data_IF_083450819354
#
_entry.id   IF_083450819354
#
_cell.length_a   1.000
_cell.length_b   1.000
_cell.length_c   1.000
_cell.angle_alpha   90.00
_cell.angle_beta   90.00
_cell.angle_gamma   90.00
#
_symmetry.space_group_name_H-M   'P 1'
#
loop_
_entity.id
_entity.type
_entity.pdbx_description
1 polymer ?
#
# COMPACT_ATOMS: atom_id res chain seq x y z
N UNK A 1 -20.10 21.32 -0.22
CA UNK A 1 -18.60 22.00 0.47
C UNK A 1 -18.00 21.54 0.82
N UNK A 2 -17.04 21.47 0.25
CA UNK A 2 -15.68 19.79 0.64
C UNK A 2 -14.38 20.16 0.89
N UNK A 3 -13.96 20.43 2.11
CA UNK A 3 -12.16 21.05 1.80
C UNK A 3 -11.33 20.27 2.95
N UNK A 4 -10.08 20.41 2.12
CA UNK A 4 -9.00 19.24 2.96
C UNK A 4 -8.34 20.15 3.59
N UNK A 5 -8.24 19.94 4.93
CA UNK A 5 -8.03 20.35 5.81
C UNK A 5 -6.26 20.08 6.25
N UNK A 6 -5.53 21.52 5.71
CA UNK A 6 -4.25 22.00 6.15
C UNK A 6 -4.42 22.90 6.87
N UNK A 7 -3.62 22.67 8.11
CA UNK A 7 -3.10 23.79 9.08
C UNK A 7 -2.63 24.65 9.09
N UNK A 8 -3.30 25.89 8.93
CA UNK A 8 -1.93 27.22 9.49
C UNK A 8 -2.34 28.12 10.46
N UNK A 9 -0.77 28.62 11.22
CA UNK A 9 -1.26 29.14 12.21
C UNK A 9 0.57 30.33 12.88
N UNK A 10 -0.12 31.01 13.36
CA UNK A 10 1.41 32.17 13.78
C UNK A 10 1.45 31.75 15.48
N UNK A 11 2.34 31.49 15.97
CA UNK A 11 2.43 31.88 17.53
C UNK A 11 3.83 31.87 17.92
N UNK A 12 3.87 33.27 18.66
CA UNK A 12 5.49 33.56 19.57
C UNK A 12 5.21 32.89 20.50
N UNK A 13 6.45 31.97 20.98
CA UNK A 13 6.95 31.45 21.73
C UNK A 13 7.33 32.20 23.13
N UNK A 14 7.48 31.39 24.10
CA UNK A 14 7.83 32.97 25.31
C UNK A 14 9.36 33.00 25.57
N UNK A 15 10.85 32.16 25.14
CA UNK A 15 11.94 32.13 25.34
C UNK A 15 12.66 32.37 24.24
N UNK A 16 12.30 32.72 22.65
CA UNK A 16 13.11 32.88 21.41
C UNK A 16 12.33 33.94 20.75
N UNK A 17 10.99 34.19 20.68
CA UNK A 17 10.16 35.10 19.81
C UNK A 17 9.99 34.38 18.78
N UNK A 18 10.01 33.26 18.70
CA UNK A 18 9.77 32.45 17.39
C UNK A 18 8.32 32.33 16.85
N UNK A 19 7.71 32.46 15.58
CA UNK A 19 7.16 32.51 15.24
C UNK A 19 6.80 31.53 14.74
N UNK A 20 5.73 30.19 15.33
CA UNK A 20 5.20 28.58 15.34
C UNK A 20 4.30 28.47 13.98
N UNK A 21 4.44 27.79 12.59
CA UNK A 21 3.18 27.56 12.29
C UNK A 21 3.42 25.96 12.02
N UNK A 22 1.68 25.93 12.32
CA UNK A 22 1.48 24.13 12.57
C UNK A 22 0.66 23.93 11.49
N UNK A 23 0.76 22.98 10.50
CA UNK A 23 0.19 22.45 9.11
C UNK A 23 0.03 20.91 9.22
N UNK A 24 -1.41 20.50 9.61
CA UNK A 24 -1.88 19.02 9.35
C UNK A 24 -2.94 18.71 8.89
N UNK A 25 -3.51 17.93 9.04
CA UNK A 25 -4.57 16.77 9.00
C UNK A 25 -5.16 15.89 9.80
N UNK A 26 -5.97 16.16 11.06
CA UNK A 26 -6.13 14.74 11.97
C UNK A 26 -6.50 13.42 11.12
N UNK A 27 -7.10 13.52 10.07
CA UNK A 27 -7.13 12.67 9.11
C UNK A 27 -6.55 11.77 8.73
N UNK A 28 -5.42 12.40 8.43
CA UNK A 28 -4.25 11.78 7.49
C UNK A 28 -2.87 11.27 8.75
N UNK A 29 -3.13 11.47 10.01
CA UNK A 29 -2.43 11.16 10.70
C UNK A 29 -1.87 9.40 10.96
N UNK A 30 -1.63 8.82 9.80
CA UNK A 30 -1.28 7.69 9.73
C UNK A 30 -0.21 7.16 10.57
N UNK A 31 1.18 8.11 11.03
CA UNK A 31 2.19 8.05 11.16
C UNK A 31 2.20 7.96 13.56
N UNK A 32 2.34 6.98 13.69
CA UNK A 32 2.91 6.96 15.44
C UNK A 32 4.00 6.81 15.15
N UNK A 33 5.09 7.96 14.56
CA UNK A 33 6.35 7.68 14.32
C UNK A 33 7.01 8.23 15.55
N UNK A 34 7.99 6.94 16.27
CA UNK A 34 8.83 7.14 17.64
C UNK A 34 8.47 7.69 18.89
N UNK A 35 7.28 7.81 19.04
CA UNK A 35 6.31 7.72 20.10
C UNK A 35 5.58 9.72 20.18
N UNK A 36 5.64 9.82 18.35
CA UNK A 36 4.26 10.85 18.20
C UNK A 36 3.18 10.83 18.96
N UNK A 37 2.52 11.60 19.26
CA UNK A 37 0.90 11.78 20.13
C UNK A 37 0.24 12.25 19.28
N UNK A 38 -0.32 12.26 18.40
CA UNK A 38 -1.14 12.69 17.59
C UNK A 38 -2.67 13.53 18.04
N UNK A 39 -2.94 12.36 19.19
CA UNK A 39 -3.77 12.55 20.31
C UNK A 39 -3.38 13.63 21.28
N UNK A 40 -2.22 13.89 21.67
CA UNK A 40 -2.03 15.41 22.23
C UNK A 40 -1.75 16.95 21.86
N UNK A 41 -2.21 16.82 20.65
CA UNK A 41 -2.33 18.14 19.77
C UNK A 41 -3.45 18.83 20.09
N UNK A 42 -4.64 18.18 20.25
CA UNK A 42 -5.92 19.01 20.54
C UNK A 42 -5.47 19.98 22.24
N UNK A 43 -4.64 19.27 22.73
CA UNK A 43 -4.56 19.45 24.24
C UNK A 43 -3.19 20.29 24.28
N UNK A 44 -2.40 20.70 23.31
CA UNK A 44 -1.27 21.50 22.79
C UNK A 44 -1.83 22.43 22.21
N UNK A 45 -2.50 22.52 21.28
CA UNK A 45 -3.35 23.26 20.66
C UNK A 45 -3.90 24.75 21.92
N UNK A 46 -4.58 24.01 22.51
CA UNK A 46 -5.63 25.09 23.95
C UNK A 46 -4.91 25.18 24.57
N UNK A 47 -3.14 24.92 25.14
CA UNK A 47 -2.26 25.33 25.99
C UNK A 47 -1.63 26.20 25.75
N UNK A 48 -1.29 26.32 24.20
CA UNK A 48 -1.01 27.56 23.62
C UNK A 48 -1.45 28.41 22.93
N UNK A 49 -3.03 28.60 22.97
CA UNK A 49 -3.57 29.02 22.98
C UNK A 49 -3.44 29.52 21.18
N UNK A 50 -2.96 28.64 20.34
CA UNK A 50 -2.27 28.97 18.74
C UNK A 50 -4.19 28.42 18.19
N UNK A 51 -4.53 29.73 17.44
CA UNK A 51 -5.64 30.25 16.41
C UNK A 51 -5.38 29.10 15.59
N UNK A 52 -6.57 28.28 15.44
CA UNK A 52 -7.18 27.02 14.39
C UNK A 52 -7.64 27.91 12.90
N UNK A 53 -7.07 27.83 12.00
CA UNK A 53 -7.83 27.93 10.37
C UNK A 53 -7.86 26.95 10.04
N UNK A 54 -9.53 26.39 9.32
CA UNK A 54 -9.66 25.34 8.54
C UNK A 54 -9.96 26.06 6.95
N UNK A 55 -8.94 25.36 6.32
CA UNK A 55 -8.92 25.52 5.12
C UNK A 55 -10.35 24.54 4.56
N UNK A 56 -11.68 25.23 3.91
CA UNK A 56 -12.60 25.02 3.36
C UNK A 56 -12.61 24.26 2.42
N UNK A 57 -11.42 24.64 1.39
CA UNK A 57 -11.86 24.00 -0.33
C UNK A 57 -10.66 22.80 -0.65
N UNK A 58 -10.86 22.00 -1.65
CA UNK A 58 -9.78 21.51 -2.02
C UNK A 58 -9.66 21.09 -3.15
N UNK A 59 -8.60 21.17 -3.99
CA UNK A 59 -8.15 21.40 -5.32
C UNK A 59 -7.66 20.00 -5.75
N UNK A 60 -7.47 19.06 -4.78
CA UNK A 60 -7.40 17.97 -5.13
C UNK A 60 -8.89 17.26 -5.99
N UNK A 61 -9.48 16.64 -5.13
CA UNK A 61 -10.92 16.44 -5.90
C UNK A 61 -11.29 17.18 -6.67
N UNK A 62 -11.45 16.54 -8.26
CA UNK A 62 -11.95 17.06 -9.39
C UNK A 62 -12.79 16.36 -10.03
N UNK A 63 -13.17 15.28 -9.48
CA UNK A 63 -15.02 14.47 -9.86
C UNK A 63 -15.88 14.81 -8.96
N UNK A 64 -16.95 15.60 -9.06
CA UNK A 64 -18.15 15.57 -8.47
C UNK A 64 -18.37 14.55 -6.99
N UNK A 65 -18.66 12.72 -7.78
CA UNK A 65 -18.48 11.61 -7.04
C UNK A 65 -17.61 12.27 -5.72
N UNK A 66 -16.24 12.15 -6.20
CA UNK A 66 -15.08 11.81 -5.42
C UNK A 66 -15.65 13.06 -4.05
N UNK A 67 -15.50 14.72 -4.73
CA UNK A 67 -15.96 15.39 -4.03
C UNK A 67 -16.99 15.51 -2.56
N UNK A 68 -17.79 14.55 -2.98
CA UNK A 68 -19.01 14.33 -2.63
C UNK A 68 -18.62 12.90 -1.41
N UNK A 69 -17.95 12.55 -1.42
CA UNK A 69 -17.88 10.98 -1.16
C UNK A 69 -16.53 11.72 0.10
N UNK A 70 -15.70 12.62 0.17
CA UNK A 70 -14.66 13.07 0.86
C UNK A 70 -15.52 14.05 2.00
N UNK A 71 -16.47 14.54 1.58
CA UNK A 71 -17.38 15.57 2.48
C UNK A 71 -17.68 14.87 3.52
N UNK A 72 -18.37 13.89 2.95
CA UNK A 72 -19.45 12.64 3.93
C UNK A 72 -18.40 11.84 4.62
N UNK A 73 -17.62 11.55 4.25
CA UNK A 73 -16.59 11.01 4.98
C UNK A 73 -16.07 12.03 6.28
N UNK A 74 -15.71 13.50 6.00
CA UNK A 74 -15.31 14.16 6.85
C UNK A 74 -16.25 14.64 7.61
N UNK A 75 -17.38 14.46 7.24
CA UNK A 75 -18.54 15.02 8.21
C UNK A 75 -19.15 14.14 9.06
N UNK A 76 -18.31 12.90 9.09
CA UNK A 76 -18.62 11.50 9.62
C UNK A 76 -19.72 10.72 9.02
N UNK A 77 -20.26 11.31 8.20
CA UNK A 77 -21.19 10.34 7.84
C UNK A 77 -20.66 9.38 6.99
N UNK A 78 -22.32 8.11 6.70
CA UNK A 78 -21.55 6.42 6.11
C UNK A 78 -21.95 7.16 4.72
N UNK A 79 -20.89 6.34 4.01
CA UNK A 79 -20.57 6.05 2.69
C UNK A 79 -20.69 4.55 2.37
N UNK A 80 -20.96 4.38 1.15
CA UNK A 80 -20.92 2.82 0.51
C UNK A 80 -20.43 3.33 -0.99
N UNK A 81 -19.24 2.27 -1.13
CA UNK A 81 -18.63 3.03 -2.41
C UNK A 81 -19.13 1.73 -3.55
N UNK A 82 -19.31 2.07 -4.86
CA UNK A 82 -19.48 1.74 -5.86
C UNK A 82 -18.76 0.43 -6.45
N UNK A 83 -19.44 -0.75 -6.55
CA UNK A 83 -18.45 -2.45 -6.83
C UNK A 83 -18.24 -1.70 -8.18
N UNK A 84 -17.02 -2.42 -7.75
CA UNK A 84 -15.93 -2.96 -9.63
C UNK A 84 -16.03 -4.07 -9.90
N UNK A 85 -15.85 -4.89 -10.64
CA UNK A 85 -15.42 -6.21 -11.12
C UNK A 85 -14.09 -6.14 -11.04
N UNK A 86 -13.84 -7.56 -10.48
CA UNK A 86 -12.38 -7.66 -10.78
C UNK A 86 -11.84 -7.88 -11.86
N UNK A 87 -12.37 -8.57 -13.00
CA UNK A 87 -12.50 -8.58 -14.12
C UNK A 87 -12.02 -7.43 -14.81
N UNK A 88 -12.82 -6.47 -14.47
CA UNK A 88 -12.49 -5.09 -15.39
C UNK A 88 -11.96 -3.51 -14.18
N UNK A 89 -11.23 -4.30 -13.99
CA UNK A 89 -9.96 -3.64 -13.37
C UNK A 89 -9.39 -2.74 -13.94
N UNK A 90 -8.67 -3.73 -14.53
CA UNK A 90 -7.65 -3.33 -15.94
C UNK A 90 -8.35 -2.17 -17.11
N UNK A 91 -7.60 -0.92 -16.93
CA UNK A 91 -8.14 -0.14 -17.63
C UNK A 91 -9.15 0.93 -16.63
N UNK A 92 -9.59 0.61 -15.81
CA UNK A 92 -10.97 1.77 -14.80
C UNK A 92 -9.67 1.72 -13.80
N UNK A 93 -9.16 1.24 -13.22
CA UNK A 93 -8.63 1.82 -12.01
C UNK A 93 -6.57 2.00 -11.69
N UNK A 94 -6.78 2.92 -11.63
CA UNK A 94 -4.94 3.15 -11.85
C UNK A 94 -4.18 2.22 -10.58
N UNK A 95 -4.86 2.08 -9.19
CA UNK A 95 -4.28 1.51 -7.64
C UNK A 95 -5.35 1.07 -6.88
N UNK A 96 -4.83 -0.29 -6.67
CA UNK A 96 -5.37 -0.78 -5.55
C UNK A 96 -5.26 -0.93 -4.22
N UNK A 97 -5.91 0.09 -3.79
CA UNK A 97 -5.41 -0.02 -1.63
C UNK A 97 -6.26 -0.81 -0.74
N UNK A 98 -5.64 -1.14 0.32
CA UNK A 98 -5.87 -1.63 1.35
C UNK A 98 -5.35 -0.97 2.74
N UNK A 99 -6.28 -1.92 3.67
CA UNK A 99 -5.55 -1.20 4.77
C UNK A 99 -4.14 -2.34 5.22
N UNK A 100 -4.44 -3.36 5.04
CA UNK A 100 -2.92 -4.07 5.13
C UNK A 100 -3.04 -4.75 3.66
N UNK A 101 -1.65 -5.87 3.43
CA UNK A 101 -1.63 -6.19 2.55
C UNK A 101 -2.19 -7.76 1.89
N UNK A 102 -2.52 -8.67 2.75
CA UNK A 102 -3.20 -9.73 2.31
C UNK A 102 -4.37 -9.80 1.55
N UNK A 103 -5.87 -8.63 1.97
CA UNK A 103 -6.74 -8.44 1.72
C UNK A 103 -6.47 -8.10 -0.01
N UNK A 104 -5.02 -7.51 -0.48
CA UNK A 104 -5.15 -7.16 -1.98
C UNK A 104 -4.45 -8.50 -3.08
N UNK A 105 -3.71 -9.37 -1.84
CA UNK A 105 -3.61 -11.13 -2.42
C UNK A 105 -4.55 -11.94 -2.88
N UNK A 106 -5.86 -11.53 -2.46
CA UNK A 106 -6.97 -12.38 -2.21
C UNK A 106 -8.37 -11.68 -2.97
N UNK A 107 -8.12 -10.34 -3.41
CA UNK A 107 -8.91 -9.84 -3.79
C UNK A 107 -9.31 -10.10 -5.10
N UNK A 108 -8.04 -10.00 -6.32
CA UNK A 108 -8.07 -10.59 -7.94
C UNK A 108 -6.50 -10.62 -7.48
N UNK A 109 -6.08 -11.54 -8.80
CA UNK A 109 -4.98 -11.82 -9.91
C UNK A 109 -4.58 -10.94 -10.54
N UNK A 110 -5.61 -9.75 -10.72
CA UNK A 110 -5.20 -8.55 -11.91
C UNK A 110 -4.31 -7.19 -11.23
N UNK A 111 -4.53 -7.85 -9.88
CA UNK A 111 -3.28 -6.72 -8.27
C UNK A 111 -2.33 -7.53 -8.43
N UNK A 112 -1.11 -6.38 -8.42
CA UNK A 112 0.25 -7.16 -8.17
C UNK A 112 0.53 -6.10 -6.94
N UNK A 113 0.47 -6.85 -5.63
CA UNK A 113 0.76 -5.89 -4.27
C UNK A 113 2.09 -5.53 -4.20
N UNK A 114 3.00 -4.75 -3.92
CA UNK A 114 4.03 -4.12 -4.09
C UNK A 114 5.30 -4.90 -2.74
N UNK A 115 4.19 -5.92 -1.74
CA UNK A 115 5.05 -6.13 -0.84
C UNK A 115 3.77 -7.94 -0.54
N UNK A 116 4.06 -8.90 -0.04
CA UNK A 116 3.80 -10.08 0.64
C UNK A 116 3.06 -9.52 1.91
N UNK A 117 3.80 -8.57 2.95
CA UNK A 117 3.71 -8.37 4.12
C UNK A 117 4.45 -7.62 4.41
N UNK A 118 4.42 -6.55 5.92
CA UNK A 118 5.76 -6.40 6.46
C UNK A 118 6.28 -7.05 6.85
N UNK A 119 7.55 -6.37 6.34
CA UNK A 119 8.74 -7.46 6.34
C UNK A 119 9.22 -8.20 7.97
N UNK A 120 9.75 -9.42 7.84
CA UNK A 120 9.67 -10.14 9.32
C UNK A 120 11.25 -10.46 9.44
N UNK A 121 12.05 -10.00 8.24
CA UNK A 121 13.34 -10.93 8.13
C UNK A 121 13.95 -12.17 7.87
N UNK A 122 13.21 -12.58 7.25
CA UNK A 122 13.26 -14.33 7.16
C UNK A 122 14.25 -14.09 5.83
N UNK A 123 15.32 -14.74 5.51
CA UNK A 123 15.82 -15.91 4.28
C UNK A 123 14.72 -15.76 3.44
N UNK A 124 14.44 -16.96 3.43
CA UNK A 124 12.98 -16.87 2.08
C UNK A 124 11.95 -15.95 1.49
N UNK A 125 11.82 -14.89 2.53
CA UNK A 125 11.04 -13.88 2.67
C UNK A 125 11.84 -13.13 1.94
N UNK A 126 12.99 -13.02 2.23
CA UNK A 126 14.02 -11.61 1.30
C UNK A 126 14.53 -12.37 -0.16
N UNK A 127 14.37 -13.42 -0.46
CA UNK A 127 14.74 -13.84 -1.46
C UNK A 127 13.57 -14.01 -2.71
N UNK A 128 12.09 -14.33 -1.63
CA UNK A 128 11.26 -14.22 -2.53
C UNK A 128 11.03 -12.18 -2.79
N UNK A 129 10.97 -11.91 -1.65
CA UNK A 129 10.92 -10.22 -2.04
C UNK A 129 12.29 -9.70 -3.49
N UNK A 130 13.23 -9.90 -3.36
CA UNK A 130 14.17 -9.95 -4.92
C UNK A 130 13.81 -10.36 -6.16
N UNK A 131 12.46 -11.73 -5.93
CA UNK A 131 12.03 -11.66 -7.39
C UNK A 131 10.48 -11.17 -7.23
N UNK A 132 9.85 -10.40 -6.33
CA UNK A 132 8.40 -9.78 -6.11
C UNK A 132 9.59 -8.28 -6.69
N UNK A 133 10.60 -7.84 -6.64
CA UNK A 133 10.96 -6.90 -6.87
C UNK A 133 11.24 -6.47 -8.81
N UNK A 134 11.92 -7.85 -8.95
CA UNK A 134 11.98 -8.13 -10.45
C UNK A 134 10.36 -8.02 -11.24
N UNK A 135 9.51 -8.33 -10.58
CA UNK A 135 8.05 -8.56 -11.27
C UNK A 135 7.19 -6.91 -11.21
N UNK A 136 7.46 -6.01 -10.30
CA UNK A 136 6.90 -5.59 -10.22
C UNK A 136 7.91 -3.85 -10.88
N UNK A 137 8.68 -4.04 -10.59
CA UNK A 137 9.59 -3.24 -11.84
C UNK A 137 9.43 -3.49 -13.01
N UNK A 138 9.31 -4.80 -13.72
CA UNK A 138 8.95 -5.09 -14.81
C UNK A 138 7.73 -4.73 -15.62
N UNK A 139 6.85 -5.11 -14.57
CA UNK A 139 5.19 -4.95 -14.77
C UNK A 139 4.63 -3.15 -14.45
N UNK A 140 5.34 -2.49 -13.40
CA UNK A 140 4.68 -1.44 -13.00
C UNK A 140 5.32 -0.56 -13.11
N UNK A 141 6.92 -0.80 -13.40
CA UNK A 141 8.06 0.41 -12.96
C UNK A 141 8.37 0.75 -11.46
N UNK A 142 8.17 -0.28 -10.68
CA UNK A 142 8.06 0.16 -9.38
C UNK A 142 8.85 -1.15 -8.58
N UNK A 143 9.52 -0.74 -7.71
CA UNK A 143 10.08 -1.70 -6.67
C UNK A 143 9.29 -1.68 -6.04
N UNK A 144 9.82 -3.00 -5.76
CA UNK A 144 9.08 -3.96 -4.27
C UNK A 144 9.23 -2.96 -2.92
N UNK A 145 8.49 -2.83 -1.67
CA UNK A 145 8.24 -2.19 -0.69
C UNK A 145 9.64 -2.28 -0.14
N UNK A 146 10.09 -3.80 0.50
CA UNK A 146 10.91 -3.85 1.48
C UNK A 146 12.34 -4.60 0.68
N UNK A 147 12.56 -3.83 -0.50
CA UNK A 147 14.08 -4.44 -1.04
C UNK A 147 14.73 -3.94 -0.08
N UNK A 148 15.07 -3.19 -0.03
CA UNK A 148 16.28 -2.51 0.65
C UNK A 148 16.70 -3.63 2.00
N UNK A 149 15.39 -4.18 2.84
CA UNK A 149 15.21 -4.88 4.21
C UNK A 149 15.55 -6.16 3.25
N UNK A 150 15.22 -6.88 2.17
CA UNK A 150 15.51 -7.65 1.65
C UNK A 150 17.00 -7.89 1.63
N UNK A 151 17.42 -7.26 0.23
CA UNK A 151 19.09 -7.33 0.07
C UNK A 151 20.28 -7.12 1.62
N UNK A 152 19.42 -6.42 2.46
CA UNK A 152 20.52 -6.33 3.85
C UNK A 152 20.17 -7.79 4.50
N UNK A 153 18.81 -8.40 4.57
CA UNK A 153 18.79 -9.54 5.49
C UNK A 153 19.63 -10.82 4.20
N UNK A 154 19.77 -10.81 3.18
CA UNK A 154 20.62 -11.72 2.20
C UNK A 154 22.06 -11.57 2.15
N UNK A 155 22.61 -9.63 3.31
CA UNK A 155 24.31 -9.44 3.12
C UNK A 155 24.57 -8.88 1.81
N UNK A 156 23.79 -8.43 0.70
CA UNK A 156 23.93 -8.38 -0.73
C UNK A 156 24.28 -6.66 -0.55
N UNK A 157 25.22 -5.78 -0.26
CA UNK A 157 25.67 -4.90 0.03
C UNK A 157 25.43 -3.49 -1.04
N UNK A 158 25.73 -4.19 -2.12
CA UNK A 158 25.67 -3.17 -3.49
C UNK A 158 24.03 -3.13 -4.09
N UNK A 159 23.38 -1.89 -3.73
CA UNK A 159 22.31 -1.98 -4.63
C UNK A 159 21.79 -2.14 -5.64
N UNK A 160 22.32 -1.94 -6.45
CA UNK A 160 22.89 -2.14 -7.97
C UNK A 160 22.78 -3.75 -8.43
N UNK A 161 23.21 -4.75 -7.56
CA UNK A 161 23.08 -6.21 -7.66
C UNK A 161 21.74 -6.62 -7.62
N UNK A 162 20.97 -6.02 -7.99
CA UNK A 162 19.30 -6.54 -7.89
C UNK A 162 19.05 -6.50 -9.59
N UNK A 163 19.78 -5.53 -10.12
CA UNK A 163 19.84 -5.43 -11.69
C UNK A 163 20.50 -6.34 -12.30
N UNK A 164 21.82 -6.40 -11.61
CA UNK A 164 22.87 -7.55 -12.19
C UNK A 164 21.98 -8.91 -12.20
N UNK A 165 20.98 -9.49 -11.42
CA UNK A 165 20.11 -10.54 -11.16
C UNK A 165 19.24 -10.46 -11.78
N UNK A 166 19.25 -9.71 -13.03
CA UNK A 166 17.75 -9.59 -14.04
C UNK A 166 17.59 -10.48 -14.71
N UNK A 167 18.42 -11.10 -15.75
CA UNK A 167 18.86 -12.45 -16.64
C UNK A 167 18.18 -13.57 -15.40
N UNK A 168 18.77 -14.23 -14.51
CA UNK A 168 18.69 -15.06 -14.12
C UNK A 168 17.46 -15.09 -13.00
N UNK A 169 16.83 -13.83 -12.80
CA UNK A 169 15.45 -14.24 -11.83
C UNK A 169 14.55 -13.79 -13.00
N UNK A 170 14.55 -13.59 -14.51
CA UNK A 170 14.05 -13.53 -15.27
C UNK A 170 13.47 -15.40 -15.52
N UNK A 171 14.58 -15.73 -15.60
CA UNK A 171 14.51 -17.17 -16.09
C UNK A 171 13.64 -18.15 -14.85
N UNK A 172 13.86 -17.96 -13.48
CA UNK A 172 12.93 -18.18 -12.36
C UNK A 172 11.57 -17.87 -12.65
N UNK A 173 11.31 -16.94 -13.07
CA UNK A 173 9.93 -16.39 -14.02
C UNK A 173 9.53 -17.18 -14.85
N UNK A 174 10.29 -17.56 -15.74
CA UNK A 174 10.03 -18.21 -17.14
C UNK A 174 9.48 -20.27 -16.48
N UNK A 175 10.53 -20.06 -15.32
CA UNK A 175 10.45 -21.76 -14.71
C UNK A 175 9.09 -21.34 -14.21
N UNK A 176 8.50 -20.47 -13.56
CA UNK A 176 6.94 -20.56 -12.61
C UNK A 176 5.90 -20.51 -13.49
N UNK A 177 5.90 -19.77 -14.92
CA UNK A 177 4.82 -19.82 -15.98
C UNK A 177 5.18 -21.18 -16.83
N UNK A 178 6.01 -22.08 -16.75
CA UNK A 178 6.47 -22.40 -17.56
C UNK A 178 5.49 -24.48 -17.30
N UNK A 179 5.80 -25.38 -18.37
CA UNK A 179 4.87 -26.64 -18.41
C UNK A 179 5.29 -27.36 -17.28
N UNK A 180 6.32 -27.50 -16.51
CA UNK A 180 6.66 -28.16 -15.98
C UNK A 180 6.23 -28.90 -14.58
N UNK A 181 5.87 -29.99 -14.40
CA UNK A 181 5.11 -31.07 -13.54
C UNK A 181 5.26 -30.27 -11.94
N UNK A 182 6.02 -28.90 -11.76
CA UNK A 182 5.82 -28.47 -10.21
C UNK A 182 7.01 -27.49 -10.76
N UNK A 183 5.87 -26.33 -11.12
CA UNK A 183 6.94 -24.97 -11.75
C UNK A 183 7.31 -24.24 -10.44
N UNK A 184 6.38 -24.34 -9.30
CA UNK A 184 6.50 -23.58 -8.14
C UNK A 184 7.88 -23.99 -7.77
N UNK A 185 7.79 -25.55 -7.09
CA UNK A 185 9.16 -25.91 -6.70
C UNK A 185 10.41 -25.91 -7.52
N UNK A 186 10.76 -26.32 -8.81
CA UNK A 186 11.80 -25.99 -9.99
C UNK A 186 12.22 -24.55 -9.51
N UNK A 187 11.81 -23.66 -9.66
CA UNK A 187 11.30 -21.88 -9.48
C UNK A 187 12.51 -21.88 -7.85
N UNK A 188 12.04 -22.34 -6.70
CA UNK A 188 12.10 -22.03 -5.77
C UNK A 188 13.92 -22.73 -5.69
N UNK A 189 13.85 -23.94 -6.60
CA UNK A 189 15.43 -24.99 -6.16
C UNK A 189 16.37 -23.28 -6.86
N UNK A 190 16.19 -23.47 -8.04
CA UNK A 190 16.28 -22.25 -8.83
C UNK A 190 16.28 -20.95 -8.04
N UNK A 191 15.85 -19.85 -7.65
CA UNK A 191 16.15 -18.91 -6.92
C UNK A 191 16.97 -19.14 -5.30
N UNK A 192 16.97 -20.67 -4.88
CA UNK A 192 17.90 -20.73 -3.63
C UNK A 192 19.43 -21.00 -4.45
N UNK A 193 19.43 -21.60 -5.62
CA UNK A 193 20.97 -21.86 -6.48
C UNK A 193 21.41 -20.38 -6.68
N UNK A 194 20.67 -19.39 -7.17
CA UNK A 194 21.12 -17.99 -7.67
C UNK A 194 21.21 -17.31 -6.52
N UNK A 195 20.21 -16.93 -5.01
CA UNK A 195 20.60 -16.44 -3.80
C UNK A 195 22.10 -17.36 -3.21
N UNK A 196 22.40 -18.84 -3.91
CA UNK A 196 23.60 -19.21 -3.31
C UNK A 196 24.67 -18.33 -4.16
N UNK A 197 24.76 -18.22 -5.04
CA UNK A 197 25.87 -17.38 -5.67
C UNK A 197 26.33 -16.12 -5.23
N UNK A 198 25.24 -15.32 -4.61
CA UNK A 198 25.84 -13.90 -4.56
C UNK A 198 25.35 -13.35 -3.27
N UNK A 199 24.40 -14.28 -2.44
CA UNK A 199 24.87 -14.06 -1.06
C UNK A 199 25.38 -15.61 0.04
N UNK A 200 26.27 -15.10 1.24
CA UNK A 200 26.55 -16.11 2.18
C UNK A 200 25.33 -16.72 2.96
N UNK A 201 24.12 -16.36 2.39
CA UNK A 201 23.04 -17.13 3.04
C UNK A 201 22.48 -18.27 2.29
N UNK A 202 21.93 -18.86 2.83
CA UNK A 202 21.32 -19.97 2.34
C UNK A 202 19.65 -20.24 2.26
N UNK A 203 18.82 -20.59 1.47
CA UNK A 203 17.61 -20.87 1.27
C UNK A 203 17.57 -22.85 2.14
N UNK A 204 16.34 -22.53 2.89
CA UNK A 204 16.01 -24.18 3.35
C UNK A 204 15.02 -24.55 2.36
N UNK A 205 15.49 -25.82 2.16
CA UNK A 205 14.82 -26.86 1.32
C UNK A 205 13.01 -26.54 0.67
N UNK A 206 13.21 -26.54 -0.09
CA UNK A 206 11.12 -26.05 -0.17
C UNK A 206 10.62 -27.00 0.41
N UNK A 207 9.70 -25.97 1.10
CA UNK A 207 8.48 -26.62 2.15
C UNK A 207 7.24 -25.60 1.79
N UNK A 208 5.70 -26.10 2.02
CA UNK A 208 4.86 -25.19 1.25
C UNK A 208 4.71 -23.79 1.82
N UNK A 209 5.29 -22.98 3.20
CA UNK A 209 5.22 -22.09 3.77
C UNK A 209 6.60 -21.39 3.58
N UNK A 210 7.39 -21.67 2.14
CA UNK A 210 8.73 -21.12 1.80
C UNK A 210 8.35 -20.52 0.16
N UNK A 211 7.42 -21.78 -0.48
CA UNK A 211 7.13 -21.04 -1.76
C UNK A 211 5.73 -20.55 -1.89
N UNK A 212 4.70 -20.54 -0.90
CA UNK A 212 3.47 -19.79 -1.16
C UNK A 212 3.69 -18.53 -2.03
N UNK A 213 4.96 -17.76 -1.67
CA UNK A 213 4.63 -16.29 -2.12
C UNK A 213 5.13 -16.42 -3.93
N UNK A 214 6.38 -17.74 -4.09
CA UNK A 214 6.18 -17.79 -5.33
C UNK A 214 4.89 -18.13 -6.37
N UNK A 215 3.97 -18.83 -5.72
CA UNK A 215 2.21 -19.10 -6.15
C UNK A 215 1.87 -18.15 -5.87
N UNK A 216 1.58 -17.24 -5.15
CA UNK A 216 1.29 -15.98 -5.24
C UNK A 216 1.58 -15.11 -6.45
N UNK A 217 2.98 -14.66 -6.66
CA UNK A 217 3.95 -14.35 -8.57
C UNK A 217 3.10 -15.03 -9.29
N UNK A 218 3.14 -16.15 -9.41
CA UNK A 218 2.88 -16.86 -10.71
C UNK A 218 1.61 -17.19 -11.33
N UNK A 219 -0.25 -16.77 -10.15
CA UNK A 219 -1.20 -16.80 -10.54
C UNK A 219 -1.18 -15.47 -11.14
N UNK A 220 -0.44 -14.01 -10.81
CA UNK A 220 -0.43 -12.93 -11.27
C UNK A 220 0.22 -12.83 -12.80
N UNK A 221 1.32 -13.57 -13.04
CA UNK A 221 2.00 -13.90 -14.12
C UNK A 221 1.15 -14.61 -15.25
N UNK A 222 0.14 -15.30 -14.84
CA UNK A 222 -1.01 -16.18 -15.73
C UNK A 222 -1.90 -15.32 -16.01
N UNK A 223 -1.55 -13.96 -15.57
CA UNK A 223 -2.82 -13.09 -16.65
C UNK A 223 -2.46 -12.57 -17.47
N UNK A 224 -3.18 -12.49 -18.70
CA UNK A 224 -3.10 -12.03 -19.76
C UNK A 224 -3.43 -10.27 -19.78
N UNK A 225 -4.15 -9.73 -18.65
CA UNK A 225 -4.15 -8.11 -18.43
C UNK A 225 -3.27 -7.48 -18.15
N UNK A 226 -3.18 -6.13 -17.66
CA UNK A 226 -2.38 -5.14 -17.23
C UNK A 226 -2.93 -5.09 -15.60
N UNK A 227 -1.80 -5.69 -15.39
CA UNK A 227 -1.75 -5.81 -13.58
C UNK A 227 -2.07 -3.79 -12.97
N UNK A 228 -2.64 -4.06 -11.93
CA UNK A 228 -2.50 -2.89 -11.42
C UNK A 228 -1.67 -2.84 -9.70
N UNK A 229 -0.53 -2.07 -9.73
CA UNK A 229 -0.25 -1.44 -8.29
C UNK A 229 -1.40 -1.88 -7.01
N UNK A 230 -0.55 -2.72 -6.32
CA UNK A 230 -1.37 -2.83 -4.89
C UNK A 230 -0.64 -2.56 -3.63
N UNK A 231 -1.15 -1.42 -3.20
CA UNK A 231 -0.55 -0.38 -1.96
C UNK A 231 -1.06 -0.88 -0.81
N UNK A 232 -0.82 -0.49 0.14
CA UNK A 232 -1.41 -0.32 1.44
C UNK A 232 -1.97 1.08 1.49
N UNK A 233 -3.05 1.75 2.67
CA UNK A 233 -3.10 2.95 2.71
C UNK A 233 -1.58 4.08 3.43
N UNK A 234 -0.95 3.01 4.09
CA UNK A 234 0.77 3.82 4.42
C UNK A 234 1.08 4.49 3.32
N UNK A 235 1.50 3.49 2.37
CA UNK A 235 2.30 3.53 1.15
C UNK A 235 1.86 4.53 0.36
N UNK A 236 0.71 4.74 0.32
CA UNK A 236 -0.42 5.84 -0.47
C UNK A 236 -0.41 7.22 -0.17
N UNK A 237 -0.07 7.03 1.36
CA UNK A 237 -0.36 8.37 2.08
C UNK A 237 1.18 9.04 0.76
N UNK A 238 0.63 10.35 0.49
CA UNK A 238 1.16 11.26 -0.56
C UNK A 238 1.45 11.49 -2.09
N UNK A 239 0.53 10.10 -2.18
CA UNK A 239 0.06 9.65 -3.65
C UNK A 239 -1.05 10.15 -3.97
N UNK A 240 -1.15 10.19 -5.30
CA UNK A 240 -2.72 11.10 -5.64
C UNK A 240 -2.72 9.84 -7.12
N UNK A 241 -4.31 9.50 -7.36
CA UNK A 241 -4.10 8.73 -8.69
C UNK A 241 -5.40 9.17 -9.24
N UNK A 242 -5.81 9.36 -10.39
CA UNK A 242 -7.32 9.52 -10.85
C UNK A 242 -8.19 8.39 -9.97
N UNK A 243 -8.26 7.54 -10.85
CA UNK A 243 -9.12 6.16 -10.12
C UNK A 243 -8.46 5.31 -9.51
N UNK A 244 -8.76 5.39 -7.60
CA UNK A 244 -8.59 4.18 -6.90
C UNK A 244 -9.76 3.29 -6.62
N UNK A 245 -9.47 1.91 -6.48
CA UNK A 245 -10.03 0.85 -5.83
C UNK A 245 -9.81 0.96 -4.80
N UNK A 246 -10.64 0.20 -3.85
CA UNK A 246 -10.30 -0.15 -2.45
C UNK A 246 -10.80 -1.64 -1.44
N UNK A 247 -9.81 -2.21 -1.75
CA UNK A 247 -10.14 -3.41 -1.28
C UNK A 247 -10.75 -3.47 0.40
N UNK A 248 -11.85 -4.38 0.66
CA UNK A 248 -12.28 -3.98 2.30
C UNK A 248 -12.97 -5.02 2.68
N UNK A 249 -12.48 -5.22 3.48
CA UNK A 249 -13.03 -6.58 4.29
C UNK A 249 -14.48 -5.89 5.04
N UNK A 250 -15.64 -7.36 5.20
CA UNK A 250 -16.85 -6.85 6.02
C UNK A 250 -16.33 -5.99 6.81
N UNK A 251 -15.79 -6.04 7.75
CA UNK A 251 -15.54 -4.98 9.22
C UNK A 251 -15.58 -3.40 8.65
N UNK A 252 -14.52 -3.52 7.50
CA UNK A 252 -14.22 -2.03 7.31
C UNK A 252 -15.30 -1.55 6.56
N UNK A 253 -16.16 -2.09 5.59
CA UNK A 253 -17.39 -1.82 5.20
C UNK A 253 -18.36 -1.72 5.65
N UNK A 254 -18.69 -2.05 6.96
CA UNK A 254 -19.58 -1.71 8.29
C UNK A 254 -19.10 -0.32 9.22
N UNK A 255 -17.63 -0.10 8.90
CA UNK A 255 -17.36 0.84 8.98
C UNK A 255 -17.83 1.75 8.50
N UNK A 256 -17.28 2.41 7.24
CA UNK A 256 -17.13 3.19 6.14
C UNK A 256 -18.97 3.22 6.30
N UNK A 257 -19.74 2.42 6.17
CA UNK A 257 -21.04 2.51 6.19
C UNK A 257 -21.88 3.01 7.51
N UNK A 258 -21.14 3.34 8.56
CA UNK A 258 -21.87 3.45 9.59
C UNK A 258 -20.80 5.12 10.15
N UNK A 259 -20.06 5.83 9.14
CA UNK A 259 -19.62 6.82 9.72
C UNK A 259 -18.38 6.71 10.14
N UNK A 260 -17.23 7.44 9.91
CA UNK A 260 -15.50 7.43 10.06
C UNK A 260 -15.78 8.42 11.65
N UNK A 261 -14.53 8.60 11.99
CA UNK A 261 -14.10 9.45 13.13
C UNK A 261 -12.37 9.20 12.99
N UNK A 262 -12.36 10.62 13.31
CA UNK A 262 -10.42 10.59 13.14
C UNK A 262 -9.84 10.11 14.06
N UNK A 263 -10.46 9.73 15.27
CA UNK A 263 -10.10 9.54 16.90
C UNK A 263 -9.71 8.02 16.74
N UNK A 264 -10.02 7.14 15.49
CA UNK A 264 -9.87 5.43 15.59
C UNK A 264 -9.03 5.24 14.13
N UNK A 265 -7.68 5.06 14.80
CA UNK A 265 -6.86 4.11 13.23
C UNK A 265 -7.43 3.73 12.05
N UNK A 266 -7.95 2.99 12.40
CA UNK A 266 -8.52 2.30 11.56
C UNK A 266 -9.45 3.43 10.38
N UNK A 267 -10.39 3.72 10.82
CA UNK A 267 -10.86 4.86 10.39
C UNK A 267 -9.90 5.94 9.62
N UNK A 268 -8.98 6.70 10.01
CA UNK A 268 -8.17 7.40 9.50
C UNK A 268 -7.69 6.02 7.91
N UNK A 269 -7.03 4.93 8.47
CA UNK A 269 -6.67 4.10 7.26
C UNK A 269 -7.60 4.04 6.46
N UNK A 270 -8.96 3.86 6.32
CA UNK A 270 -10.54 3.94 5.73
C UNK A 270 -10.48 5.38 5.36
N UNK A 271 -10.64 6.44 5.20
CA UNK A 271 -10.65 7.70 5.17
C UNK A 271 -9.20 8.02 4.49
N UNK A 272 -8.16 7.93 4.20
CA UNK A 272 -6.74 7.88 3.22
C UNK A 272 -7.14 7.45 2.15
N UNK A 273 -7.26 5.73 2.23
CA UNK A 273 -7.69 4.89 0.45
C UNK A 273 -8.83 5.30 0.05
N UNK A 274 -10.09 6.26 0.75
CA UNK A 274 -10.84 6.61 -0.10
C UNK A 274 -11.04 7.80 -0.42
N UNK A 275 -9.87 8.54 -0.20
CA UNK A 275 -9.74 9.95 -0.56
C UNK A 275 -8.27 10.19 -1.63
N UNK A 276 -7.60 9.28 -1.92
CA UNK A 276 -6.17 9.00 -2.95
C UNK A 276 -6.86 9.75 -4.14
N UNK A 277 -7.73 8.88 -4.86
CA UNK A 277 -8.18 9.31 -6.04
C UNK A 277 -9.08 11.32 -6.22
N UNK A 278 -8.48 11.34 -7.35
CA UNK A 278 -8.89 12.98 -7.92
C UNK A 278 -9.73 12.60 -8.30
N UNK A 279 -10.85 11.42 -9.38
CA UNK A 279 -12.10 11.75 -9.94
C UNK A 279 -12.79 10.69 -8.96
N UNK A 280 -12.41 9.69 -8.75
CA UNK A 280 -13.13 7.99 -8.19
C UNK A 280 -12.74 7.49 -7.49
N UNK A 281 -13.16 6.52 -6.29
CA UNK A 281 -13.28 6.03 -5.33
C UNK A 281 -14.11 4.72 -5.59
N UNK A 282 -13.48 3.27 -6.30
CA UNK A 282 -14.66 2.26 -6.02
C UNK A 282 -14.19 1.31 -5.21
N UNK A 283 -14.95 0.62 -5.09
CA UNK A 283 -14.58 -0.65 -4.20
C UNK A 283 -14.73 -1.98 -5.12
N UNK A 284 -13.59 -2.53 -4.76
CA UNK A 284 -12.81 -3.59 -5.39
C UNK A 284 -13.78 -4.78 -4.84
N UNK A 285 -14.64 -5.99 -5.68
CA UNK A 285 -14.62 -6.67 -4.90
C UNK A 285 -13.97 -8.56 -5.03
N UNK A 286 -13.99 -8.75 -3.71
CA UNK A 286 -13.02 -10.34 -3.59
C UNK A 286 -13.79 -11.15 -4.05
N UNK A 287 -12.95 -12.20 -4.95
CA UNK A 287 -13.61 -13.08 -5.75
C UNK A 287 -13.52 -14.36 -4.64
N UNK A 288 -13.32 -14.23 -3.70
CA UNK A 288 -13.48 -15.10 -2.38
C UNK A 288 -14.77 -14.72 -1.46
N UNK A 289 -15.98 -15.17 -2.33
CA UNK A 289 -17.12 -15.21 -1.00
C UNK A 289 -16.50 -16.05 0.33
N UNK A 290 -16.92 -15.44 1.47
CA UNK A 290 -16.96 -16.08 2.41
C UNK A 290 -17.47 -17.44 2.90
#
# INVERSE_FOLDING_TARGET
MTGSHKLWSNYRGPVTGLSVTLVGDPWQALYVFRGARPDAIPALLVRTGITTLALTESFRWRGPMQRKLAADLREGHGVTLDPTASDALAGNVDVALATEWKPLWQASDGILPLAFRSFKGGIEEAAATLLLNHVTRSALGENATYLADALMTLSINDPDSAEQLDNELHQVIETLVGSEKDPVRTAYAKLAEITASFSPRRLRRAHAAHTIRLKLIAARLEQRVRLIPGLTTHQAKGGEWDTVGVVLSRFERARLQGGLTHEEDTDRKLYVACTRARMCTMQIGTETAE
#
